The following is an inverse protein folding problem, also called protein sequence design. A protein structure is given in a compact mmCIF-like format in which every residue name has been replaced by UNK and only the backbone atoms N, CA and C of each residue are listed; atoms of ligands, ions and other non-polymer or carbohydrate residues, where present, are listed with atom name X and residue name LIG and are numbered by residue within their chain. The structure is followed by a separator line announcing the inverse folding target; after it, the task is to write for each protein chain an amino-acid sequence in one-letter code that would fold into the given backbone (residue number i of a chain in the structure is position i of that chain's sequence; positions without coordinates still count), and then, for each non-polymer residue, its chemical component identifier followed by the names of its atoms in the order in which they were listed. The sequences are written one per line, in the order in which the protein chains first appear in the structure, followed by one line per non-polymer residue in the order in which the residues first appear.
data_IF_102352859129
#
_entry.id   IF_102352859129
#
_cell.length_a   1.000
_cell.length_b   1.000
_cell.length_c   1.000
_cell.angle_alpha   90.00
_cell.angle_beta   90.00
_cell.angle_gamma   90.00
#
_symmetry.space_group_name_H-M   'P 1'
#
loop_
_entity.id
_entity.type
_entity.pdbx_description
1 polymer ?
#
# COMPACT_ATOMS: atom_id res chain seq x y z
N UNK A 1 22.16 37.28 26.93
CA UNK A 1 21.24 36.47 26.25
C UNK A 1 22.72 35.08 26.13
N UNK A 2 23.81 35.17 26.74
CA UNK A 2 24.88 34.47 26.69
C UNK A 2 24.72 33.16 27.52
N UNK A 3 23.92 33.44 28.32
CA UNK A 3 23.73 32.49 29.84
C UNK A 3 22.97 31.26 29.44
N UNK A 4 21.56 31.89 29.04
CA UNK A 4 20.79 30.70 28.37
C UNK A 4 21.35 30.15 27.03
N UNK A 5 22.21 30.13 25.96
CA UNK A 5 22.70 29.70 25.07
C UNK A 5 23.62 28.62 25.86
N UNK A 6 23.96 29.15 27.22
CA UNK A 6 25.31 28.08 27.64
C UNK A 6 24.27 26.84 28.49
N UNK A 7 23.09 27.38 29.08
CA UNK A 7 21.97 26.18 30.18
C UNK A 7 21.64 25.53 28.75
N UNK A 8 21.67 25.61 27.85
CA UNK A 8 21.16 24.71 26.44
C UNK A 8 22.41 23.98 25.93
N UNK A 9 23.07 24.16 25.73
CA UNK A 9 24.60 23.52 25.46
C UNK A 9 25.18 22.89 26.53
N UNK A 10 24.83 22.47 27.93
CA UNK A 10 25.67 22.09 28.75
C UNK A 10 23.90 21.21 29.32
N UNK A 11 22.97 21.03 28.95
CA UNK A 11 21.91 20.36 29.31
C UNK A 11 21.37 19.07 28.02
N UNK A 12 21.91 19.14 26.84
CA UNK A 12 21.58 18.61 25.56
C UNK A 12 22.98 18.14 25.18
N UNK A 13 24.39 17.78 26.14
CA UNK A 13 25.42 17.61 26.20
C UNK A 13 25.72 16.10 26.71
N UNK A 14 24.69 15.50 27.84
CA UNK A 14 24.77 13.97 28.01
C UNK A 14 23.58 13.25 27.96
N UNK A 15 24.22 12.12 27.15
CA UNK A 15 22.90 11.10 26.87
C UNK A 15 22.00 10.71 28.00
N UNK A 16 20.82 11.35 27.14
CA UNK A 16 19.40 11.55 27.25
C UNK A 16 18.45 11.17 26.51
N UNK A 17 18.00 9.62 26.40
CA UNK A 17 17.09 9.57 25.50
C UNK A 17 15.59 9.87 25.71
N UNK A 18 16.04 10.80 27.06
CA UNK A 18 13.87 10.84 27.50
C UNK A 18 13.85 12.64 27.85
N UNK A 19 14.52 13.26 26.60
CA UNK A 19 14.22 14.59 26.88
C UNK A 19 13.10 15.15 26.12
N UNK A 20 11.65 15.61 26.56
CA UNK A 20 10.53 15.84 25.94
C UNK A 20 11.19 16.94 24.82
N UNK A 21 10.73 16.76 23.41
CA UNK A 21 11.20 17.40 22.55
C UNK A 21 10.01 18.55 22.21
N UNK A 22 10.66 19.84 21.67
CA UNK A 22 10.11 21.29 21.66
C UNK A 22 9.11 20.91 20.87
N UNK A 23 7.78 21.70 21.13
CA UNK A 23 6.83 21.40 19.52
C UNK A 23 7.53 21.94 18.01
N UNK A 24 8.31 22.57 17.68
CA UNK A 24 9.06 22.89 16.59
C UNK A 24 9.73 21.63 16.33
N UNK A 25 10.55 20.76 17.11
CA UNK A 25 11.26 19.42 16.78
C UNK A 25 10.22 18.39 16.82
N UNK A 26 9.40 18.31 16.78
CA UNK A 26 7.90 17.58 17.31
C UNK A 26 7.30 17.74 15.62
N UNK A 27 7.13 18.98 15.30
CA UNK A 27 6.71 19.74 13.32
C UNK A 27 7.59 19.05 12.72
N UNK A 28 8.71 19.37 12.59
CA UNK A 28 9.91 18.71 12.20
C UNK A 28 9.44 17.55 11.80
N UNK A 29 9.92 16.18 12.76
CA UNK A 29 9.69 15.09 12.93
C UNK A 29 8.17 14.37 12.11
N UNK A 30 7.20 15.37 12.42
CA UNK A 30 5.93 14.86 11.55
C UNK A 30 5.55 15.07 10.37
N UNK A 31 6.53 16.39 9.91
CA UNK A 31 6.52 16.65 8.48
C UNK A 31 7.58 15.65 7.76
N UNK A 32 8.62 15.17 7.98
CA UNK A 32 9.69 13.93 7.56
C UNK A 32 8.78 13.08 7.54
N UNK A 33 8.26 12.43 8.65
CA UNK A 33 7.20 11.14 8.54
C UNK A 33 6.05 11.56 7.35
N UNK A 34 5.43 12.70 7.45
CA UNK A 34 4.51 12.29 6.27
C UNK A 34 4.78 12.95 4.70
N UNK A 35 6.53 13.09 4.82
CA UNK A 35 6.71 13.12 3.50
C UNK A 35 7.53 12.01 3.09
N UNK A 36 7.53 10.76 3.75
CA UNK A 36 8.40 9.62 3.55
C UNK A 36 7.08 8.42 3.59
N UNK A 37 5.95 8.80 4.07
CA UNK A 37 5.09 7.57 3.77
C UNK A 37 4.35 7.59 2.31
N UNK A 38 4.26 6.46 1.27
CA UNK A 38 4.11 6.89 -0.06
C UNK A 38 2.34 6.95 -0.13
N UNK A 39 2.55 7.54 -1.08
CA UNK A 39 0.58 7.73 -1.30
C UNK A 39 0.06 8.16 -0.32
N UNK A 40 0.16 9.14 0.64
CA UNK A 40 -0.03 9.73 1.64
C UNK A 40 -1.19 10.69 1.45
N UNK A 41 -2.09 10.46 1.74
CA UNK A 41 -3.23 11.36 0.79
C UNK A 41 -3.44 12.86 1.76
N UNK A 42 -2.10 13.18 3.24
CA UNK A 42 -2.47 14.34 3.41
C UNK A 42 -1.17 15.43 3.12
N UNK A 43 -0.66 14.89 2.44
CA UNK A 43 0.36 15.99 1.49
C UNK A 43 0.25 16.04 -0.15
N UNK A 44 0.37 16.75 -0.73
CA UNK A 44 0.27 16.59 -2.42
C UNK A 44 1.83 15.66 -2.57
N UNK A 45 1.37 15.24 -4.09
CA UNK A 45 1.92 13.97 -4.36
C UNK A 45 3.62 14.54 -4.76
N UNK A 46 4.42 14.16 -4.69
CA UNK A 46 6.16 13.98 -4.78
C UNK A 46 6.59 13.19 -5.52
N UNK A 47 7.99 12.79 -5.16
CA UNK A 47 8.97 12.61 -6.38
C UNK A 47 9.00 11.34 -5.84
N UNK A 48 8.97 10.53 -4.28
CA UNK A 48 8.61 9.10 -3.95
C UNK A 48 7.30 8.37 -4.82
N UNK A 49 6.15 9.20 -4.42
CA UNK A 49 5.02 8.47 -4.86
C UNK A 49 5.32 8.49 -6.61
N UNK A 50 5.91 9.24 -7.03
CA UNK A 50 6.40 9.14 -8.34
C UNK A 50 7.05 7.52 -8.77
N UNK A 51 7.90 7.38 -8.01
CA UNK A 51 9.07 6.45 -7.83
C UNK A 51 8.23 5.02 -7.78
N UNK A 52 7.21 4.86 -7.03
CA UNK A 52 6.42 3.87 -6.47
C UNK A 52 5.03 3.41 -7.37
N UNK A 53 4.61 4.88 -7.84
CA UNK A 53 3.57 4.66 -9.41
C UNK A 53 4.38 3.41 -10.46
N UNK A 54 5.77 4.27 -10.79
CA UNK A 54 6.59 3.84 -11.66
C UNK A 54 6.61 1.89 -11.67
N UNK A 55 6.90 1.40 -10.10
CA UNK A 55 7.01 0.20 -9.84
C UNK A 55 5.67 -0.50 -10.21
N UNK A 56 4.21 0.37 -9.47
CA UNK A 56 2.83 -0.10 -9.68
C UNK A 56 2.63 -0.28 -11.23
N UNK A 57 2.92 0.27 -12.22
CA UNK A 57 2.77 0.32 -13.54
C UNK A 57 3.52 -0.85 -14.26
N UNK A 58 4.72 -1.21 -13.99
CA UNK A 58 5.35 -2.76 -13.59
C UNK A 58 4.55 -3.98 -13.38
N UNK A 59 4.06 -3.74 -12.08
CA UNK A 59 3.19 -4.99 -11.55
C UNK A 59 1.96 -5.03 -12.46
N UNK A 60 1.29 -3.79 -12.97
CA UNK A 60 0.08 -4.01 -13.96
C UNK A 60 0.55 -4.45 -15.47
N UNK A 61 1.94 -3.87 -15.67
CA UNK A 61 2.34 -5.22 -16.79
C UNK A 61 2.37 -6.28 -16.57
N UNK A 62 3.03 -7.22 -15.50
CA UNK A 62 3.35 -8.30 -15.49
C UNK A 62 1.90 -8.83 -15.45
N UNK A 63 0.67 -8.08 -14.58
CA UNK A 63 -0.80 -8.61 -15.04
C UNK A 63 -0.91 -8.93 -16.28
N UNK A 64 -0.80 -8.16 -17.47
CA UNK A 64 -0.90 -7.86 -18.65
C UNK A 64 -0.42 -9.48 -19.49
N UNK A 65 0.81 -9.58 -19.17
CA UNK A 65 1.75 -10.73 -19.44
C UNK A 65 1.26 -12.04 -18.82
N UNK A 66 0.91 -11.77 -17.69
CA UNK A 66 0.16 -12.96 -17.13
C UNK A 66 -1.27 -13.63 -17.36
N UNK A 67 -2.31 -12.46 -18.00
CA UNK A 67 -3.35 -12.86 -18.49
C UNK A 67 -2.91 -13.21 -20.34
N UNK A 68 -1.94 -13.04 -20.87
CA UNK A 68 -1.41 -13.32 -22.12
C UNK A 68 -1.46 -14.57 -21.73
N UNK A 69 -0.42 -15.06 -20.91
CA UNK A 69 -0.11 -16.92 -20.59
C UNK A 69 -1.30 -17.39 -20.38
N UNK A 70 -2.43 -16.76 -19.86
CA UNK A 70 -3.57 -17.62 -19.52
C UNK A 70 -4.38 -17.90 -20.68
N UNK A 71 -4.65 -17.16 -21.63
CA UNK A 71 -5.35 -16.94 -22.65
C UNK A 71 -5.06 -17.89 -24.40
N UNK A 72 -3.21 -17.55 -23.70
CA UNK A 72 -2.74 -18.46 -25.09
C UNK A 72 -2.55 -19.84 -24.90
N UNK A 73 -2.02 -20.21 -23.49
CA UNK A 73 -1.33 -21.64 -23.35
C UNK A 73 -1.84 -22.58 -23.36
N UNK A 74 -1.89 -23.82 -24.19
CA UNK A 74 -2.63 -24.89 -24.31
C UNK A 74 -3.65 -25.23 -22.68
N UNK A 75 -2.84 -25.59 -21.86
CA UNK A 75 -2.50 -25.72 -20.30
C UNK A 75 -3.83 -25.29 -20.34
N UNK A 76 -3.77 -23.64 -20.00
CA UNK A 76 -4.90 -23.19 -19.47
C UNK A 76 -6.25 -22.28 -19.98
N UNK A 77 -6.03 -22.75 -21.77
CA UNK A 77 -7.24 -22.28 -22.27
C UNK A 77 -7.87 -23.39 -22.64
N UNK A 78 -7.31 -24.79 -22.92
CA UNK A 78 -7.96 -26.54 -22.75
C UNK A 78 -8.27 -26.81 -21.46
N UNK A 79 -6.96 -27.56 -20.71
CA UNK A 79 -7.64 -28.48 -19.36
C UNK A 79 -8.56 -27.66 -18.54
N UNK A 80 -8.23 -26.29 -18.10
CA UNK A 80 -8.63 -25.44 -16.91
C UNK A 80 -9.26 -24.19 -17.54
N UNK A 81 -10.32 -24.35 -18.79
CA UNK A 81 -10.73 -23.15 -19.54
C UNK A 81 -11.81 -22.14 -18.22
N UNK A 82 -12.53 -22.76 -17.12
CA UNK A 82 -13.12 -21.56 -16.11
C UNK A 82 -11.80 -21.03 -15.52
N UNK A 83 -11.53 -21.50 -14.99
CA UNK A 83 -10.39 -21.60 -13.58
C UNK A 83 -9.76 -20.02 -14.16
N UNK A 84 -9.27 -19.89 -15.51
CA UNK A 84 -8.57 -19.70 -16.44
C UNK A 84 -9.11 -18.13 -16.95
N UNK A 85 -10.44 -17.84 -17.02
CA UNK A 85 -11.39 -17.17 -17.21
C UNK A 85 -11.63 -16.40 -15.92
N UNK A 86 -11.76 -17.07 -14.74
CA UNK A 86 -11.90 -16.18 -13.23
C UNK A 86 -10.66 -15.82 -12.77
N UNK A 87 -9.55 -16.11 -13.01
CA UNK A 87 -8.40 -15.96 -12.94
C UNK A 87 -8.05 -14.52 -13.13
N UNK A 88 -8.44 -14.56 -14.74
CA UNK A 88 -7.75 -13.30 -15.47
C UNK A 88 -8.67 -12.45 -15.25
N UNK A 89 -10.32 -12.09 -15.06
CA UNK A 89 -10.54 -11.79 -14.31
C UNK A 89 -10.05 -10.99 -12.73
N UNK A 90 -10.01 -11.96 -12.15
CA UNK A 90 -9.33 -11.29 -10.94
C UNK A 90 -8.45 -10.50 -11.20
N UNK A 91 -7.45 -10.79 -11.99
CA UNK A 91 -6.08 -9.98 -12.26
C UNK A 91 -6.48 -8.89 -12.79
N UNK A 92 -7.19 -8.68 -13.88
CA UNK A 92 -7.79 -7.45 -14.38
C UNK A 92 -8.43 -6.75 -13.67
N UNK A 93 -9.13 -6.90 -12.57
CA UNK A 93 -9.82 -6.31 -11.26
C UNK A 93 -9.10 -5.83 -10.40
N UNK A 94 -7.66 -6.41 -10.01
CA UNK A 94 -6.57 -6.05 -9.48
C UNK A 94 -6.07 -4.86 -10.38
N UNK A 95 -6.22 -5.35 -11.11
CA UNK A 95 -4.90 -4.00 -12.25
C UNK A 95 -5.56 -2.43 -11.72
N UNK A 96 -7.24 -2.84 -12.74
CA UNK A 96 -8.13 -1.66 -12.20
C UNK A 96 -7.79 -0.59 -11.09
N UNK A 97 -7.73 -1.92 -9.85
CA UNK A 97 -8.37 -1.06 -8.00
C UNK A 97 -6.63 -0.49 -7.96
N UNK A 98 -5.77 -0.86 -8.53
CA UNK A 98 -4.20 -0.18 -8.29
C UNK A 98 -4.27 0.72 -9.10
N UNK A 99 -4.36 1.30 -10.59
CA UNK A 99 -4.69 2.45 -11.12
C UNK A 99 -5.55 3.07 -10.30
N UNK A 100 -6.89 2.69 -10.02
CA UNK A 100 -7.97 3.58 -9.15
C UNK A 100 -7.60 4.46 -7.90
N UNK A 101 -6.65 3.04 -7.06
CA UNK A 101 -6.36 3.49 -5.52
C UNK A 101 -5.04 4.65 -5.28
N UNK A 102 -3.98 4.12 -6.44
CA UNK A 102 -2.70 5.05 -6.30
C UNK A 102 -2.24 5.64 -7.74
N UNK A 103 -3.26 6.00 -8.97
CA UNK A 103 -2.77 6.59 -9.89
C UNK A 103 -3.31 7.68 -10.09
N UNK A 104 -4.91 7.57 -10.54
CA UNK A 104 -5.85 8.55 -9.95
C UNK A 104 -7.06 8.08 -9.50
N UNK A 105 -7.29 9.27 -8.48
CA UNK A 105 -8.15 9.21 -7.31
C UNK A 105 -9.45 10.37 -8.27
N UNK A 106 -10.49 9.70 -9.09
CA UNK A 106 -11.19 10.36 -9.76
C UNK A 106 -12.36 10.04 -9.05
N UNK A 107 -13.29 11.01 -8.65
CA UNK A 107 -14.50 10.83 -7.92
C UNK A 107 -15.45 10.16 -7.99
N UNK A 108 -15.79 8.98 -9.49
CA UNK A 108 -16.33 7.86 -9.67
C UNK A 108 -16.23 7.07 -9.10
N UNK A 109 -15.27 6.63 -8.33
CA UNK A 109 -15.71 5.51 -6.92
C UNK A 109 -15.53 6.30 -5.61
N UNK A 110 -16.30 7.69 -5.40
CA UNK A 110 -16.44 7.64 -4.06
C UNK A 110 -17.38 7.35 -3.15
N UNK A 111 -17.86 6.20 -3.67
CA UNK A 111 -19.31 5.88 -3.18
C UNK A 111 -18.93 4.16 -3.17
N UNK A 112 -18.08 3.65 -3.63
CA UNK A 112 -17.41 2.08 -3.12
C UNK A 112 -16.40 2.32 -2.62
N UNK A 113 -16.66 2.02 -1.55
CA UNK A 113 -14.86 1.92 -0.48
C UNK A 113 -14.22 0.44 -1.42
N UNK A 114 -13.29 0.95 -1.99
CA UNK A 114 -12.00 0.14 -2.63
C UNK A 114 -11.57 -1.31 -2.00
N UNK A 115 -11.89 -0.83 -0.78
CA UNK A 115 -11.18 -1.92 -0.03
C UNK A 115 -12.63 -3.08 -0.04
N UNK A 116 -13.50 -2.75 0.10
CA UNK A 116 -14.81 -4.02 -0.02
C UNK A 116 -14.63 -4.75 -1.22
N UNK A 117 -14.24 -3.92 -2.60
CA UNK A 117 -14.06 -4.54 -3.74
C UNK A 117 -12.98 -5.04 -3.99
N UNK A 118 -11.60 -4.86 -3.22
CA UNK A 118 -10.70 -5.78 -2.96
C UNK A 118 -10.55 -7.06 -2.03
N UNK A 119 -11.71 -7.02 -1.36
CA UNK A 119 -12.05 -8.04 -0.08
C UNK A 119 -13.35 -8.93 -1.02
N UNK A 120 -13.68 -8.40 -2.00
CA UNK A 120 -14.63 -9.51 -2.82
C UNK A 120 -13.50 -10.30 -3.76
N UNK A 121 -12.01 -9.55 -4.53
CA UNK A 121 -11.51 -9.95 -5.24
C UNK A 121 -10.85 -11.65 -4.26
N UNK A 122 -10.37 -10.99 -3.39
CA UNK A 122 -9.68 -11.52 -2.64
C UNK A 122 -10.71 -13.10 -2.38
N UNK A 123 -11.53 -12.89 -1.87
CA UNK A 123 -12.58 -14.34 -1.76
C UNK A 123 -12.82 -15.28 -2.95
N UNK A 124 -13.25 -14.32 -4.35
CA UNK A 124 -13.16 -14.78 -5.29
C UNK A 124 -11.66 -15.56 -5.46
N UNK A 125 -10.70 -14.85 -5.35
CA UNK A 125 -9.21 -15.48 -5.18
C UNK A 125 -9.20 -16.64 -4.38
N UNK A 126 -9.24 -16.27 -3.40
CA UNK A 126 -9.24 -17.67 -2.32
C UNK A 126 -10.02 -18.84 -3.13
N UNK A 127 -11.44 -19.11 -3.22
CA UNK A 127 -12.11 -19.57 -4.34
C UNK A 127 -11.35 -20.59 -5.32
N UNK A 128 -10.72 -19.80 -6.17
CA UNK A 128 -9.54 -19.83 -7.24
C UNK A 128 -8.64 -20.97 -6.87
N UNK A 129 -8.06 -20.44 -6.02
CA UNK A 129 -7.19 -21.10 -5.49
C UNK A 129 -7.29 -22.47 -4.84
N UNK A 130 -8.53 -22.60 -3.93
CA UNK A 130 -8.78 -23.85 -3.61
C UNK A 130 -9.29 -24.96 -4.16
N UNK A 131 -9.62 -24.30 -5.35
CA UNK A 131 -10.46 -25.30 -6.72
C UNK A 131 -9.13 -25.29 -7.06
N UNK A 132 -7.97 -24.86 -7.63
CA UNK A 132 -6.75 -25.49 -8.04
C UNK A 132 -5.92 -25.82 -7.60
N UNK A 133 -5.85 -26.02 -6.01
CA UNK A 133 -5.16 -26.62 -5.34
C UNK A 133 -5.20 -28.19 -5.49
N UNK A 134 -6.96 -28.26 -5.74
CA UNK A 134 -7.23 -29.84 -6.22
C UNK A 134 -6.85 -30.53 -7.24
N UNK A 135 -6.62 -29.72 -8.58
CA UNK A 135 -5.88 -29.97 -9.78
C UNK A 135 -4.52 -29.77 -9.96
N UNK A 136 -3.73 -29.26 -9.07
CA UNK A 136 -2.36 -29.29 -9.35
C UNK A 136 -1.41 -30.05 -9.43
N UNK A 137 -1.05 -29.72 -10.91
CA UNK A 137 -0.51 -31.03 -11.23
C UNK A 137 1.18 -30.39 -12.04
N UNK A 138 1.51 -29.45 -11.64
CA UNK A 138 3.04 -28.91 -11.63
C UNK A 138 3.20 -27.17 -11.74
N UNK A 139 4.25 -26.92 -11.92
CA UNK A 139 4.31 -25.55 -12.05
C UNK A 139 3.78 -24.52 -12.97
N UNK A 140 3.26 -25.09 -13.82
CA UNK A 140 2.15 -24.20 -14.29
C UNK A 140 0.88 -23.61 -13.73
N UNK A 141 0.32 -24.42 -12.46
CA UNK A 141 -0.83 -24.57 -12.31
C UNK A 141 -0.49 -23.01 -11.16
N UNK A 142 1.29 -22.70 -10.90
CA UNK A 142 1.27 -21.31 -10.34
C UNK A 142 0.77 -20.32 -10.52
N UNK A 143 0.28 -20.17 -11.92
CA UNK A 143 -0.29 -18.54 -12.23
C UNK A 143 -1.80 -18.73 -11.87
N UNK A 144 -2.61 -19.51 -11.01
CA UNK A 144 -3.88 -19.60 -10.59
C UNK A 144 -3.70 -18.78 -9.05
N UNK A 145 -2.11 -19.23 -8.17
CA UNK A 145 -2.24 -18.42 -7.15
C UNK A 145 -1.95 -16.72 -7.47
N UNK A 146 -1.27 -16.27 -8.22
CA UNK A 146 -0.98 -14.84 -8.30
C UNK A 146 -2.11 -13.97 -8.03
N UNK A 147 -3.59 -14.52 -8.70
CA UNK A 147 -4.50 -12.87 -7.97
C UNK A 147 -4.89 -13.41 -6.34
N UNK A 148 -3.97 -14.46 -5.59
CA UNK A 148 -4.23 -14.55 -4.12
C UNK A 148 -3.62 -13.79 -3.23
N UNK A 149 -2.20 -14.02 -3.92
CA UNK A 149 -0.96 -13.42 -3.29
C UNK A 149 -1.13 -12.21 -3.62
N UNK A 150 -1.33 -11.33 -4.88
CA UNK A 150 -1.44 -9.85 -5.37
C UNK A 150 -2.72 -9.44 -4.28
N UNK A 151 -3.50 -10.23 -4.11
CA UNK A 151 -5.15 -9.41 -3.45
C UNK A 151 -4.56 -9.20 -2.25
N UNK A 152 -3.76 -10.18 -1.32
CA UNK A 152 -3.46 -10.34 -0.11
C UNK A 152 -2.37 -9.31 -0.14
N UNK A 153 -1.21 -8.95 -0.69
CA UNK A 153 -0.35 -8.26 -0.57
C UNK A 153 -0.57 -6.75 -0.64
N UNK A 154 -1.65 -6.78 -1.96
CA UNK A 154 -2.41 -5.30 -1.75
C UNK A 154 -3.35 -5.06 -0.48
N UNK A 155 -3.49 -5.89 -0.05
CA UNK A 155 -4.50 -5.33 1.24
C UNK A 155 -3.92 -4.99 2.48
N UNK A 156 -2.86 -5.33 2.70
CA UNK A 156 -1.60 -5.46 3.51
C UNK A 156 -1.12 -3.83 3.39
N UNK A 157 -1.06 -3.93 2.05
CA UNK A 157 0.13 -2.80 1.91
C UNK A 157 -1.02 -1.30 1.91
N UNK A 158 -2.31 -1.51 1.81
CA UNK A 158 -3.32 -0.04 2.13
C UNK A 158 -3.79 -0.78 3.16
N UNK A 159 -3.75 -1.13 3.92
CA UNK A 159 -4.20 -1.36 5.58
C UNK A 159 -2.90 -0.14 6.20
N UNK A 160 -1.39 -0.89 6.06
CA UNK A 160 -0.39 -0.03 6.35
C UNK A 160 -0.42 1.78 6.07
N UNK A 161 -0.71 1.64 5.01
CA UNK A 161 -0.49 3.07 4.62
C UNK A 161 -1.61 3.96 4.92
N UNK A 162 -2.99 3.48 5.34
CA UNK A 162 -3.67 3.89 6.02
C UNK A 162 -3.75 4.11 7.33
N UNK A 163 -3.32 3.24 8.44
CA UNK A 163 -2.55 3.26 9.71
C UNK A 163 -1.84 3.90 10.14
N UNK A 164 -0.48 4.34 8.66
CA UNK A 164 0.56 5.33 9.52
C UNK A 164 -0.68 6.87 8.99
N UNK A 165 -0.97 7.04 8.36
CA UNK A 165 -2.07 7.92 8.00
C UNK A 165 -2.38 8.73 9.22
N UNK A 166 -3.21 7.72 9.89
CA UNK A 166 -3.75 7.80 11.26
C UNK A 166 -3.05 7.63 12.31
N UNK A 167 -1.92 7.19 12.13
CA UNK A 167 -1.13 7.33 13.24
C UNK A 167 -0.12 9.15 13.17
N UNK A 168 -0.05 9.21 11.77
CA UNK A 168 0.41 11.08 11.74
C UNK A 168 -0.68 11.79 11.81
N UNK A 169 -1.66 11.70 12.15
CA UNK A 169 -2.95 12.67 12.12
C UNK A 169 -2.84 12.33 13.84
N UNK A 170 -2.52 11.19 14.45
CA UNK A 170 -3.13 11.58 15.59
C UNK A 170 -1.74 12.25 16.43
N UNK A 171 -0.38 11.59 15.84
CA UNK A 171 0.54 13.00 16.41
C UNK A 171 0.53 13.89 16.45
N UNK A 172 -0.44 14.60 15.30
CA UNK A 172 -0.87 15.99 14.70
C UNK A 172 -1.12 16.41 15.87
N UNK A 173 -2.54 15.38 16.59
CA UNK A 173 -3.20 15.90 17.61
C UNK A 173 -2.55 15.85 19.17
N UNK A 174 -1.82 15.12 19.11
CA UNK A 174 -1.02 14.81 20.23
C UNK A 174 0.14 15.70 20.82
N UNK A 175 0.54 16.36 19.49
CA UNK A 175 1.39 17.63 20.15
C UNK A 175 1.41 18.40 20.85
N UNK A 176 2.16 19.02 22.06
CA UNK A 176 2.34 19.88 23.29
C UNK A 176 3.03 20.31 22.85
N UNK A 177 2.37 21.53 23.55
CA UNK A 177 3.46 23.18 23.78
C UNK A 177 3.51 23.00 25.00
N UNK A 178 5.27 23.02 25.05
CA UNK A 178 5.57 23.04 26.59
C UNK A 178 6.04 24.56 27.20
N UNK A 179 5.38 25.37 25.89
CA UNK A 179 5.64 26.90 26.17
C UNK A 179 4.55 27.15 26.72
N UNK A 180 3.57 26.86 26.73
CA UNK A 180 2.08 27.38 27.54
C UNK A 180 1.65 26.89 29.19
N UNK A 181 2.48 26.17 29.45
CA UNK A 181 2.12 25.11 30.70
C UNK A 181 3.22 25.89 31.65
#
# INVERSE_FOLDING_TARGET
MPRLRKVINSKYTLDDEDLPLDSQDQSIIIENLKENVPFNKLRPRNQLDDRFAKVLHLIQACFAAVNLILITHPHYRRENPIVSCFTCVAILGLSILIHVEFTKPRELFIKFTNMQVLVAIMAISAIIFLISARFYTGFLDMLFFVPFLSSLTLYSFIKDIRGLSQDILELERLKFDYKEA
#
